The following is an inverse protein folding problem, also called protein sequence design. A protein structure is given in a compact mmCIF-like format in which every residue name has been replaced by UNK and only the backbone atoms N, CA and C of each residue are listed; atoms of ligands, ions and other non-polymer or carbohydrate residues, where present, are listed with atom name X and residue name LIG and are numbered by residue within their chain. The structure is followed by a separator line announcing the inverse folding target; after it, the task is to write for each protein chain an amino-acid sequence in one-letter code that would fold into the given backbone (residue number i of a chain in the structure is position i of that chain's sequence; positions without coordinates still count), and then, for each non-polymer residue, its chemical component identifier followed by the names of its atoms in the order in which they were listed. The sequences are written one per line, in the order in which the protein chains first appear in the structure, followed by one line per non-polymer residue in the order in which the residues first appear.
data_IF_189192418734
#
_entry.id   IF_189192418734
#
_cell.length_a   1.000
_cell.length_b   1.000
_cell.length_c   1.000
_cell.angle_alpha   90.00
_cell.angle_beta   90.00
_cell.angle_gamma   90.00
#
_symmetry.space_group_name_H-M   'P 1'
#
loop_
_entity.id
_entity.type
_entity.pdbx_description
1 polymer ?
#
# COMPACT_ATOMS: atom_id res chain seq x y z
N UNK A 1 -8.76 14.01 1.69
CA UNK A 1 -7.71 13.58 2.43
C UNK A 1 -6.38 13.61 2.12
N UNK A 2 -5.70 14.90 2.23
CA UNK A 2 -4.83 15.29 2.01
C UNK A 2 -3.13 14.69 2.74
N UNK A 3 -3.67 13.09 2.74
CA UNK A 3 -2.76 12.30 3.52
C UNK A 3 -1.67 11.69 2.51
N UNK A 4 -1.53 12.57 1.18
CA UNK A 4 -0.32 12.42 0.26
C UNK A 4 -0.30 13.94 0.00
N UNK A 5 0.73 14.65 0.07
CA UNK A 5 0.57 16.32 -0.57
C UNK A 5 1.01 15.86 -1.94
N UNK A 6 1.96 15.45 -2.46
CA UNK A 6 2.38 15.12 -4.18
C UNK A 6 1.80 14.27 -5.09
N UNK A 7 1.28 14.78 -5.85
CA UNK A 7 0.36 14.26 -7.00
C UNK A 7 0.92 12.58 -7.94
N UNK A 8 2.36 13.19 -7.87
CA UNK A 8 3.30 11.83 -8.47
C UNK A 8 2.79 10.34 -7.37
N UNK A 9 3.06 10.89 -6.07
CA UNK A 9 2.69 10.02 -5.11
C UNK A 9 1.48 9.49 -4.99
N UNK A 10 0.91 9.99 -4.91
CA UNK A 10 -0.84 9.69 -5.04
C UNK A 10 -1.36 9.19 -6.21
N UNK A 11 -0.72 8.88 -7.27
CA UNK A 11 -1.38 8.45 -8.55
C UNK A 11 -0.77 7.25 -8.48
N UNK A 12 0.70 7.10 -7.91
CA UNK A 12 1.41 6.00 -7.58
C UNK A 12 0.72 4.72 -6.69
N UNK A 13 0.45 5.69 -5.66
CA UNK A 13 -0.53 4.66 -4.59
C UNK A 13 -1.90 4.21 -4.87
N UNK A 14 -2.55 5.31 -6.06
CA UNK A 14 -3.74 5.00 -6.22
C UNK A 14 -3.65 3.47 -7.15
N UNK A 15 -2.73 3.44 -8.06
CA UNK A 15 -2.68 2.53 -9.05
C UNK A 15 -2.06 1.17 -8.37
N UNK A 16 -1.91 1.33 -7.44
CA UNK A 16 -1.01 -0.23 -6.67
C UNK A 16 -2.38 -0.75 -6.07
N UNK A 17 -3.57 0.35 -5.40
CA UNK A 17 -4.65 0.14 -4.76
C UNK A 17 -5.87 -0.02 -5.66
N UNK A 18 -5.46 0.54 -6.96
CA UNK A 18 -6.81 -0.07 -7.98
C UNK A 18 -6.02 -0.85 -8.70
N UNK A 19 -5.32 -1.69 -8.93
CA UNK A 19 -4.91 -2.86 -9.74
C UNK A 19 -5.50 -3.80 -9.45
N UNK A 20 -6.08 -4.42 -10.38
CA UNK A 20 -6.79 -5.73 -10.78
C UNK A 20 -5.62 -6.85 -10.70
N UNK A 21 -4.72 -7.08 -10.03
CA UNK A 21 -3.61 -7.91 -10.00
C UNK A 21 -3.94 -9.41 -8.81
N UNK A 22 -4.01 -10.41 -8.89
CA UNK A 22 -4.07 -11.05 -7.83
C UNK A 22 -3.36 -10.88 -6.82
N UNK A 23 -1.88 -10.81 -7.21
CA UNK A 23 -1.01 -10.71 -5.93
C UNK A 23 -0.38 -9.35 -6.40
N UNK A 24 -0.82 -8.14 -5.30
CA UNK A 24 -0.28 -7.00 -4.81
C UNK A 24 0.87 -6.50 -3.71
N UNK A 25 1.94 -5.52 -3.53
CA UNK A 25 1.96 -4.92 -2.77
C UNK A 25 1.33 -3.35 -2.74
N UNK A 26 0.90 -3.58 -1.66
CA UNK A 26 -0.33 -2.00 -1.44
C UNK A 26 0.64 -1.24 -0.07
N UNK A 27 1.12 -0.24 -0.18
CA UNK A 27 1.61 1.12 0.73
C UNK A 27 -0.11 1.75 1.48
N UNK A 28 0.18 1.03 2.58
CA UNK A 28 -0.75 1.22 3.54
C UNK A 28 -1.06 2.70 3.84
N UNK A 29 0.21 2.61 4.73
CA UNK A 29 0.20 4.34 5.59
C UNK A 29 1.92 4.60 4.79
N UNK A 30 2.11 6.11 5.84
CA UNK A 30 3.38 6.83 5.43
C UNK A 30 3.58 7.49 6.31
N UNK A 31 4.25 8.15 7.06
CA UNK A 31 4.76 8.68 8.25
C UNK A 31 4.05 9.98 8.11
N UNK A 32 2.98 10.29 9.04
CA UNK A 32 2.31 11.37 9.16
C UNK A 32 3.39 13.05 9.59
N UNK A 33 4.04 12.72 9.66
CA UNK A 33 5.13 14.00 9.70
C UNK A 33 5.61 14.33 8.31
N UNK A 34 5.98 14.02 7.58
CA UNK A 34 6.63 14.32 5.74
C UNK A 34 5.28 14.34 5.19
N UNK A 35 4.47 13.25 4.89
CA UNK A 35 3.34 12.84 3.92
C UNK A 35 3.13 12.56 2.45
N UNK A 36 4.85 11.88 2.51
CA UNK A 36 5.24 11.62 1.03
C UNK A 36 5.79 9.95 1.49
N UNK A 37 6.00 9.45 0.85
CA UNK A 37 6.55 8.18 0.45
C UNK A 37 7.95 7.70 0.49
N UNK A 38 8.53 8.96 0.91
CA UNK A 38 9.92 8.89 1.34
C UNK A 38 10.20 8.61 2.47
N UNK A 39 9.54 8.63 3.29
CA UNK A 39 9.34 8.49 4.93
C UNK A 39 9.09 6.66 5.43
N UNK A 40 8.96 6.16 6.13
CA UNK A 40 8.48 4.91 7.01
C UNK A 40 7.17 4.49 5.83
N UNK A 41 7.38 3.87 4.70
CA UNK A 41 6.01 3.26 4.36
C UNK A 41 6.15 1.45 5.03
N UNK A 42 4.55 1.54 4.89
CA UNK A 42 4.08 -0.14 5.61
C UNK A 42 3.38 -0.36 4.44
N UNK A 43 4.29 -1.77 4.13
CA UNK A 43 3.69 -2.43 2.57
C UNK A 43 2.41 -3.86 2.94
N UNK A 44 1.61 -3.67 3.08
CA UNK A 44 0.59 -5.09 3.01
C UNK A 44 1.19 -5.76 1.65
N UNK A 45 1.53 -7.39 1.98
CA UNK A 45 1.23 -8.51 0.77
C UNK A 45 -0.06 -8.97 1.15
N UNK A 46 -0.59 -8.36 -0.42
CA UNK A 46 -2.31 -8.91 -0.87
C UNK A 46 -2.84 -9.89 -2.06
N UNK A 47 -3.23 -10.42 -1.60
CA UNK A 47 -3.67 -11.51 -2.41
C UNK A 47 -5.53 -11.08 -2.59
N UNK A 48 -5.65 -10.94 -3.76
CA UNK A 48 -7.32 -10.99 -4.70
C UNK A 48 -7.62 -11.82 -4.97
N UNK A 49 -8.82 -13.12 -4.94
CA UNK A 49 -9.12 -13.94 -5.66
C UNK A 49 -10.85 -13.96 -6.40
N UNK A 50 -11.12 -12.71 -5.90
CA UNK A 50 -12.24 -12.09 -6.21
C UNK A 50 -13.31 -12.21 -5.78
N UNK A 51 -13.48 -13.11 -4.32
CA UNK A 51 -14.60 -13.31 -3.07
C UNK A 51 -13.60 -12.71 -2.01
N UNK A 52 -12.49 -12.85 -1.50
CA UNK A 52 -11.92 -12.32 -0.43
C UNK A 52 -10.55 -12.16 -0.99
N UNK A 53 -10.18 -10.68 -0.07
CA UNK A 53 -9.34 -9.86 0.19
C UNK A 53 -8.21 -10.87 1.26
N UNK A 54 -6.94 -11.42 1.01
CA UNK A 54 -5.79 -11.34 2.03
C UNK A 54 -5.01 -10.99 1.93
N UNK A 55 -4.63 -10.52 3.19
CA UNK A 55 -3.43 -9.65 3.61
C UNK A 55 -2.34 -10.82 4.52
N UNK A 56 -1.77 -11.37 3.61
CA UNK A 56 -0.78 -12.40 4.08
C UNK A 56 0.29 -12.08 5.26
N UNK A 57 0.69 -11.14 5.28
CA UNK A 57 1.82 -10.07 6.04
C UNK A 57 1.67 -8.36 5.83
N UNK A 58 2.22 -8.02 6.99
CA UNK A 58 2.41 -6.46 7.22
C UNK A 58 4.19 -6.30 7.30
N UNK A 59 4.50 -5.32 6.29
CA UNK A 59 6.18 -5.05 7.12
C UNK A 59 6.21 -3.68 6.62
N UNK A 60 7.85 -3.20 6.94
CA UNK A 60 8.08 -2.17 6.26
C UNK A 60 9.28 -1.80 5.13
N UNK A 61 8.97 -0.77 4.34
CA UNK A 61 9.55 -0.66 2.99
C UNK A 61 10.86 -0.40 3.08
N UNK A 62 12.38 -1.06 3.01
CA UNK A 62 13.46 -0.35 3.14
C UNK A 62 14.00 -0.35 1.60
N UNK A 63 13.12 0.65 0.81
CA UNK A 63 13.90 1.16 -0.66
C UNK A 63 14.24 2.78 -0.09
N UNK A 64 15.41 3.25 -0.45
CA UNK A 64 16.00 4.21 -0.20
C UNK A 64 14.97 5.64 -0.49
N UNK A 65 15.05 7.08 -0.01
CA UNK A 65 14.71 7.87 -0.71
C UNK A 65 15.47 8.44 -2.55
N UNK A 66 16.85 7.93 -2.59
CA UNK A 66 17.35 8.09 -3.61
C UNK A 66 16.79 6.75 -5.10
N UNK A 67 16.69 5.71 -4.37
CA UNK A 67 16.38 4.77 -5.02
C UNK A 67 14.60 5.34 -5.66
N UNK A 68 13.59 5.56 -4.89
CA UNK A 68 12.19 6.24 -4.78
C UNK A 68 12.03 7.08 -6.02
N UNK A 69 13.25 8.07 -6.28
CA UNK A 69 13.63 9.33 -6.68
C UNK A 69 13.93 8.65 -8.01
N UNK A 70 14.42 7.35 -7.85
CA UNK A 70 15.09 6.81 -9.59
C UNK A 70 13.73 6.33 -10.27
N UNK A 71 13.11 5.14 -9.41
CA UNK A 71 12.16 4.50 -10.25
C UNK A 71 10.87 4.26 -8.58
N UNK A 72 9.61 4.61 -8.67
CA UNK A 72 9.09 4.36 -7.87
C UNK A 72 8.01 2.61 -7.62
N UNK A 73 8.69 2.07 -8.74
CA UNK A 73 8.07 0.62 -9.09
C UNK A 73 9.02 -0.11 -8.21
N UNK A 74 9.86 0.47 -7.28
CA UNK A 74 11.07 -0.75 -6.55
C UNK A 74 10.15 -0.69 -4.84
N UNK A 75 9.64 0.29 -5.12
CA UNK A 75 8.84 0.64 -3.55
C UNK A 75 8.00 -1.03 -3.33
N UNK A 76 7.99 -2.10 -2.59
CA UNK A 76 7.92 -2.78 -1.75
C UNK A 76 8.39 -4.25 -2.34
N UNK A 77 9.72 -4.02 -3.04
CA UNK A 77 10.62 -4.74 -3.40
C UNK A 77 11.14 -5.53 -2.37
N UNK A 78 12.05 -4.32 -1.32
CA UNK A 78 12.46 -4.98 -0.47
C UNK A 78 11.82 -4.34 1.15
N UNK A 79 10.81 -6.12 1.83
CA UNK A 79 10.03 -5.30 3.00
C UNK A 79 10.54 -6.09 3.89
N UNK A 80 10.86 -5.24 5.16
CA UNK A 80 10.78 -6.21 6.52
C UNK A 80 9.67 -6.64 7.06
N UNK A 81 9.63 -7.58 7.02
CA UNK A 81 8.33 -8.25 7.71
C UNK A 81 7.98 -8.69 9.09
N UNK A 82 6.94 -7.83 9.61
CA UNK A 82 6.66 -7.80 11.11
C UNK A 82 6.35 -9.25 11.39
N UNK A 83 6.51 -9.84 12.31
CA UNK A 83 6.47 -10.84 12.44
C UNK A 83 5.43 -11.08 14.09
N UNK A 84 4.74 -10.01 14.15
CA UNK A 84 3.37 -9.89 15.35
C UNK A 84 2.45 -9.79 14.44
N UNK A 85 2.30 -9.39 13.44
CA UNK A 85 0.85 -8.88 12.70
C UNK A 85 0.76 -10.37 12.01
N UNK A 86 -0.68 -10.35 12.81
CA UNK A 86 -0.97 -11.86 12.02
C UNK A 86 -1.54 -11.57 10.58
N UNK A 87 -1.93 -12.55 9.58
CA UNK A 87 -2.86 -12.67 8.44
C UNK A 87 -4.05 -12.54 8.46
N UNK A 88 -4.68 -11.68 7.93
CA UNK A 88 -5.93 -11.18 7.86
C UNK A 88 -6.06 -11.67 6.56
N UNK A 89 -8.25 -11.47 6.35
CA UNK A 89 -8.76 -11.96 5.62
C UNK A 89 -10.43 -11.20 5.72
N UNK A 90 -10.51 -10.43 4.26
CA UNK A 90 -11.66 -9.42 4.42
C UNK A 90 -12.38 -9.99 3.32
N UNK A 91 -13.92 -9.92 3.26
CA UNK A 91 -14.97 -10.03 1.59
C UNK A 91 -14.59 -9.05 1.19
N UNK A 92 -14.27 -9.52 -0.44
CA UNK A 92 -13.65 -8.47 -1.31
C UNK A 92 -15.09 -7.06 -1.28
N UNK A 93 -16.14 -7.49 -1.71
CA UNK A 93 -17.50 -6.15 -1.37
C UNK A 93 -17.50 -5.54 -0.20
N UNK A 94 -17.25 -6.09 0.73
CA UNK A 94 -16.64 -4.85 2.29
C UNK A 94 -15.56 -4.21 1.98
N UNK A 95 -14.25 -4.66 1.45
CA UNK A 95 -13.32 -4.32 1.05
C UNK A 95 -13.24 -2.92 0.29
N UNK A 96 -13.94 -3.23 -0.95
CA UNK A 96 -14.14 -2.33 -2.03
C UNK A 96 -15.30 -0.81 -1.74
N UNK A 97 -16.06 -1.49 -0.88
CA UNK A 97 -16.86 0.00 -0.31
C UNK A 97 -16.28 0.41 0.68
N UNK A 98 -15.16 -0.29 1.60
CA UNK A 98 -14.29 0.91 2.20
C UNK A 98 -13.27 1.48 2.18
N UNK A 99 -12.68 1.03 0.88
CA UNK A 99 -11.79 1.12 -0.07
C UNK A 99 -12.60 2.83 -0.98
N UNK A 100 -13.67 2.71 -1.50
CA UNK A 100 -14.14 3.76 -2.19
C UNK A 100 -14.04 4.70 -1.37
N UNK A 101 -14.74 5.21 0.16
CA UNK A 101 -14.88 5.74 0.94
C UNK A 101 -13.30 7.11 1.45
N UNK A 102 -12.59 6.33 1.01
CA UNK A 102 -11.03 6.54 0.77
C UNK A 102 -10.49 7.46 -0.05
N UNK A 103 -11.55 7.20 -1.11
CA UNK A 103 -10.95 7.85 -2.23
C UNK A 103 -11.86 8.87 -3.25
N UNK A 104 -13.16 8.69 -3.12
CA UNK A 104 -13.92 9.54 -3.25
C UNK A 104 -14.48 10.91 -2.33
N UNK A 105 -13.60 11.61 -2.32
CA UNK A 105 -14.07 12.90 -1.65
C UNK A 105 -13.45 14.49 -2.67
#
# INVERSE_FOLDING_TARGET
MDWVSHEKDSAFVLSRHRSSKAFVRLPLLMCPDDCDVWCTLLIADVERDGTTVYWHRIGIDQTTAEEITADYELIGNRVEWLNKVAAMSFSQKKYDAEMQKLWCQ
#
